data_IF_020862262592
#
_entry.id   IF_020862262592
#
_cell.length_a   1.000
_cell.length_b   1.000
_cell.length_c   1.000
_cell.angle_alpha   90.00
_cell.angle_beta   90.00
_cell.angle_gamma   90.00
#
_symmetry.space_group_name_H-M   'P 1'
#
loop_
_entity.id
_entity.type
_entity.pdbx_description
1 polymer ?
#
# COMPACT_ATOMS: atom_id res chain seq x y z
N UNK A 1 27.23 4.65 10.08
CA UNK A 1 26.85 3.12 8.55
C UNK A 1 26.35 4.72 7.41
N UNK A 2 27.50 4.66 6.34
CA UNK A 2 26.86 5.82 5.30
C UNK A 2 26.32 4.78 4.29
N UNK A 3 24.82 4.50 4.37
CA UNK A 3 24.39 3.77 3.40
C UNK A 3 24.73 3.94 1.88
N UNK A 4 25.77 3.40 1.89
CA UNK A 4 25.94 3.46 -0.03
C UNK A 4 24.45 3.31 -0.72
N UNK A 5 24.17 4.45 -1.24
CA UNK A 5 23.07 4.02 -2.52
C UNK A 5 23.55 3.70 -3.29
N UNK A 6 23.77 2.91 -3.73
CA UNK A 6 24.27 1.97 -5.17
C UNK A 6 23.01 2.40 -5.92
N UNK A 7 23.87 3.21 -7.58
CA UNK A 7 22.87 4.31 -8.23
C UNK A 7 23.27 3.20 -9.30
N UNK A 8 22.02 2.20 -9.79
CA UNK A 8 21.76 1.21 -10.50
C UNK A 8 21.51 2.37 -12.16
N UNK A 9 21.67 2.04 -13.42
CA UNK A 9 20.50 1.83 -14.69
C UNK A 9 19.14 1.61 -14.60
N UNK A 10 18.65 2.43 -15.31
CA UNK A 10 17.37 1.67 -15.89
C UNK A 10 17.28 0.74 -16.25
N UNK A 11 18.50 0.11 -16.83
CA UNK A 11 18.56 -1.30 -17.64
C UNK A 11 18.49 -2.57 -16.26
N UNK A 12 19.49 -1.91 -15.85
CA UNK A 12 19.89 -2.89 -14.43
C UNK A 12 18.85 -3.13 -13.53
N UNK A 13 18.12 -2.21 -12.89
CA UNK A 13 16.71 -1.84 -12.03
C UNK A 13 15.86 -2.78 -12.74
N UNK A 14 15.67 -2.43 -14.35
CA UNK A 14 14.55 -3.53 -14.59
C UNK A 14 14.68 -5.34 -14.59
N UNK A 15 16.27 -5.33 -14.41
CA UNK A 15 16.60 -7.00 -14.59
C UNK A 15 16.64 -7.43 -13.11
N UNK A 16 16.90 -6.69 -11.78
CA UNK A 16 16.97 -6.26 -10.75
C UNK A 16 15.48 -6.59 -10.51
N UNK A 17 14.69 -6.08 -10.98
CA UNK A 17 12.78 -6.36 -10.57
C UNK A 17 12.53 -7.89 -11.25
N UNK A 18 12.98 -7.76 -12.63
CA UNK A 18 12.54 -8.91 -13.07
C UNK A 18 13.24 -10.78 -12.27
N UNK A 19 14.45 -10.19 -11.79
CA UNK A 19 14.74 -11.56 -10.90
C UNK A 19 14.05 -11.88 -9.55
N UNK A 20 13.99 -10.50 -8.97
CA UNK A 20 13.01 -10.58 -7.65
C UNK A 20 11.36 -10.70 -8.06
N UNK A 21 10.86 -10.24 -9.11
CA UNK A 21 9.23 -10.22 -9.39
C UNK A 21 9.14 -11.23 -10.29
N UNK A 22 9.41 -11.75 -11.35
CA UNK A 22 9.45 -11.74 -12.77
C UNK A 22 8.88 -11.12 -13.88
N UNK A 23 8.02 -11.60 -14.60
CA UNK A 23 7.67 -10.97 -15.90
C UNK A 23 6.21 -10.22 -15.45
N UNK A 24 5.68 -8.76 -15.43
CA UNK A 24 5.02 -8.36 -15.26
C UNK A 24 3.61 -9.04 -15.89
N UNK A 25 2.79 -9.17 -14.95
CA UNK A 25 1.37 -10.13 -15.56
C UNK A 25 0.67 -9.24 -16.68
N UNK A 26 -0.45 -9.92 -17.60
CA UNK A 26 -0.68 -9.11 -19.43
C UNK A 26 -2.11 -7.98 -18.07
N UNK A 27 -1.67 -6.84 -19.11
CA UNK A 27 -2.60 -5.86 -18.84
C UNK A 27 -4.19 -6.08 -19.24
N UNK A 28 -4.57 -6.04 -18.07
CA UNK A 28 -6.37 -6.20 -18.15
C UNK A 28 -6.55 -4.72 -18.38
N UNK A 29 -7.86 -4.57 -19.08
CA UNK A 29 -8.73 -3.70 -19.53
C UNK A 29 -9.56 -3.19 -18.30
N UNK A 30 -9.67 -1.98 -18.01
CA UNK A 30 -10.36 -1.66 -17.14
C UNK A 30 -11.85 -2.57 -17.13
N UNK A 31 -12.04 -2.37 -18.35
CA UNK A 31 -13.68 -2.93 -18.42
C UNK A 31 -13.80 -4.76 -17.53
N UNK A 32 -12.39 -5.17 -18.22
CA UNK A 32 -12.34 -6.78 -18.16
C UNK A 32 -12.02 -6.98 -16.44
N UNK A 33 -11.65 -5.95 -15.73
CA UNK A 33 -11.27 -6.11 -13.97
C UNK A 33 -12.41 -6.65 -13.33
N UNK A 34 -11.73 -7.27 -12.36
CA UNK A 34 -13.00 -8.18 -11.37
C UNK A 34 -13.19 -7.11 -10.56
N UNK A 35 -14.28 -7.18 -10.05
CA UNK A 35 -14.55 -6.26 -8.72
C UNK A 35 -14.54 -6.98 -7.38
N UNK A 36 -13.67 -6.15 -6.52
CA UNK A 36 -13.42 -6.96 -5.26
C UNK A 36 -14.31 -5.94 -4.29
N UNK A 37 -14.61 -7.17 -3.08
CA UNK A 37 -15.01 -6.58 -2.22
C UNK A 37 -14.52 -7.04 -0.94
N UNK A 38 -14.46 -5.92 0.33
CA UNK A 38 -13.34 -6.01 1.38
C UNK A 38 -13.65 -7.23 2.08
N UNK A 39 -12.96 -7.99 2.19
CA UNK A 39 -13.31 -9.30 3.41
C UNK A 39 -13.21 -8.90 4.60
N UNK A 40 -12.51 -8.37 4.94
CA UNK A 40 -12.16 -8.10 6.12
C UNK A 40 -13.46 -6.33 6.99
N UNK A 41 -13.75 -6.91 8.26
CA UNK A 41 -14.98 -5.83 8.74
C UNK A 41 -14.30 -4.88 9.05
N UNK A 42 -14.80 -3.14 8.05
CA UNK A 42 -14.07 -2.20 8.48
C UNK A 42 -14.01 -1.25 10.18
N UNK A 43 -13.07 -1.35 10.25
CA UNK A 43 -12.22 -0.70 11.59
C UNK A 43 -13.06 0.89 11.75
N UNK A 44 -14.08 0.98 11.26
CA UNK A 44 -14.64 2.47 11.67
C UNK A 44 -14.98 3.08 12.46
N UNK A 45 -14.23 1.99 14.09
CA UNK A 45 -14.26 2.80 15.15
C UNK A 45 -13.46 1.68 15.95
N UNK A 46 -12.80 2.04 16.69
CA UNK A 46 -11.60 1.95 17.74
C UNK A 46 -12.34 1.09 18.80
N UNK A 47 -11.77 -0.40 18.67
CA UNK A 47 -12.59 -1.57 20.08
C UNK A 47 -12.06 -0.23 21.06
N UNK A 48 -13.15 -0.62 21.92
CA UNK A 48 -13.74 0.25 23.00
C UNK A 48 -12.64 -0.63 24.11
N UNK A 49 -11.66 -0.06 24.24
CA UNK A 49 -10.78 -0.43 25.69
C UNK A 49 -11.46 0.96 26.44
N UNK A 50 -12.59 0.36 27.61
CA UNK A 50 -12.50 0.71 28.44
C UNK A 50 -13.25 2.10 28.49
N UNK A 51 -14.05 2.90 27.81
CA UNK A 51 -14.57 4.33 28.21
C UNK A 51 -15.21 4.83 27.02
N UNK A 52 -15.78 6.00 27.30
CA UNK A 52 -16.35 6.73 25.78
C UNK A 52 -14.93 7.55 25.42
N UNK A 53 -14.76 7.23 24.09
CA UNK A 53 -13.58 7.61 23.32
C UNK A 53 -14.31 9.91 23.38
N UNK A 54 -13.97 10.17 23.97
CA UNK A 54 -13.29 11.97 23.71
C UNK A 54 -12.52 11.96 22.67
N UNK A 55 -13.82 12.18 21.61
CA UNK A 55 -12.63 12.75 20.17
C UNK A 55 -13.23 14.28 20.43
N UNK A 56 -12.33 15.05 21.04
CA UNK A 56 -12.41 16.51 21.16
C UNK A 56 -11.45 16.83 19.86
N UNK A 57 -11.93 16.66 18.58
CA UNK A 57 -11.35 17.65 17.11
C UNK A 57 -12.14 18.48 17.18
N UNK A 58 -11.72 19.50 18.05
CA UNK A 58 -12.24 21.06 17.82
C UNK A 58 -10.48 21.85 17.47
N UNK A 59 -11.02 21.99 16.04
CA UNK A 59 -10.50 23.52 14.79
C UNK A 59 -9.17 24.23 15.40
N UNK A 60 -8.59 24.17 14.74
CA UNK A 60 -7.38 25.60 15.17
C UNK A 60 -8.02 26.73 15.04
N UNK A 61 -6.77 27.20 16.08
CA UNK A 61 -6.64 28.78 16.52
C UNK A 61 -5.07 29.29 16.38
#
# INVERSE_FOLDING_TARGET
>A
MSEQRESFTDEEYAFLRHVRFGELPDRVAPEDRATASETEVRRDRPEPIGGPPDWDLRAGG
#
